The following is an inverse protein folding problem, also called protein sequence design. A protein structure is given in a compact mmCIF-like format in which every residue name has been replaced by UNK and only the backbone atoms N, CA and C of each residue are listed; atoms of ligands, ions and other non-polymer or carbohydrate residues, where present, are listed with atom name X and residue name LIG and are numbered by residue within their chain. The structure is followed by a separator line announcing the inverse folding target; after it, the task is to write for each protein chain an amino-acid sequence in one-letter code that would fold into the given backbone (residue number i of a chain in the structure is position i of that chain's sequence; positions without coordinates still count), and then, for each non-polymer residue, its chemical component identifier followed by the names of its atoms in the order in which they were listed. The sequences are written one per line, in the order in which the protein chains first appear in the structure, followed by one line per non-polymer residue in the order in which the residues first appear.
data_IF_493201714570
#
_entry.id   IF_493201714570
#
_cell.length_a   1.000
_cell.length_b   1.000
_cell.length_c   1.000
_cell.angle_alpha   90.00
_cell.angle_beta   90.00
_cell.angle_gamma   90.00
#
_symmetry.space_group_name_H-M   'P 1'
#
loop_
_entity.id
_entity.type
_entity.pdbx_description
1 polymer ?
#
# COMPACT_ATOMS: atom_id res chain seq x y z
N UNK A 1 10.10 4.96 -27.74
CA UNK A 1 8.87 3.96 -27.72
C UNK A 1 8.18 4.02 -26.30
N UNK A 2 6.98 4.14 -26.48
CA UNK A 2 6.33 4.16 -25.38
C UNK A 2 6.04 2.81 -24.50
N UNK A 3 5.85 3.11 -23.30
CA UNK A 3 5.51 1.54 -22.37
C UNK A 3 4.64 1.16 -22.94
N UNK A 4 4.20 0.13 -23.32
CA UNK A 4 3.15 -1.11 -23.10
C UNK A 4 1.88 -0.75 -22.82
N UNK A 5 2.15 -0.49 -21.33
CA UNK A 5 1.33 0.23 -20.45
C UNK A 5 0.54 1.82 -20.89
N UNK A 6 0.85 2.16 -21.57
CA UNK A 6 1.12 3.96 -22.10
C UNK A 6 -0.41 3.89 -23.49
N UNK A 7 0.34 2.42 -24.11
CA UNK A 7 -0.82 1.98 -25.16
C UNK A 7 -2.07 1.22 -24.93
N UNK A 8 -2.20 1.07 -24.01
CA UNK A 8 -3.68 0.32 -23.11
C UNK A 8 -4.06 1.32 -22.85
N UNK A 9 -4.33 2.35 -22.99
CA UNK A 9 -4.66 3.57 -22.25
C UNK A 9 -5.43 4.53 -23.41
N UNK A 10 -6.20 4.68 -23.64
CA UNK A 10 -7.40 5.74 -24.82
C UNK A 10 -6.27 6.74 -25.41
N UNK A 11 -6.04 6.52 -26.30
CA UNK A 11 -5.09 7.95 -27.09
C UNK A 11 -5.55 9.04 -27.31
N UNK A 12 -5.03 10.14 -27.06
CA UNK A 12 -5.59 11.55 -27.61
C UNK A 12 -5.65 11.47 -28.73
N UNK A 13 -6.10 12.39 -29.57
CA UNK A 13 -6.78 12.22 -30.83
C UNK A 13 -5.53 13.28 -31.40
N UNK A 14 -4.80 13.91 -30.95
CA UNK A 14 -3.39 14.61 -31.25
C UNK A 14 -2.12 13.33 -31.60
N UNK A 15 -2.25 12.10 -30.81
CA UNK A 15 -1.07 11.26 -31.38
C UNK A 15 -1.40 10.32 -31.84
N UNK A 16 -3.21 9.95 -32.87
CA UNK A 16 -3.31 9.38 -33.66
C UNK A 16 -3.13 9.63 -35.37
N UNK A 17 -1.86 10.97 -35.33
CA UNK A 17 -1.81 11.04 -36.43
C UNK A 17 -0.51 10.95 -36.54
N UNK A 18 0.08 10.31 -35.36
CA UNK A 18 1.90 9.94 -35.47
C UNK A 18 2.20 8.71 -36.59
N UNK A 19 3.08 8.76 -37.53
CA UNK A 19 3.10 7.29 -38.29
C UNK A 19 4.02 6.71 -37.51
N UNK A 20 4.37 6.92 -36.35
CA UNK A 20 5.02 5.62 -35.58
C UNK A 20 4.05 5.31 -34.46
N UNK A 21 2.59 5.66 -34.50
CA UNK A 21 1.50 5.10 -33.51
C UNK A 21 0.75 4.54 -34.01
N UNK A 22 0.95 4.36 -35.16
CA UNK A 22 -0.10 3.55 -36.30
C UNK A 22 0.92 1.83 -36.36
N UNK A 23 2.28 1.54 -36.22
CA UNK A 23 3.31 0.48 -36.14
C UNK A 23 2.92 0.16 -34.15
N UNK A 24 3.34 1.59 -33.73
CA UNK A 24 2.90 0.95 -32.17
C UNK A 24 1.74 0.36 -31.41
N UNK A 25 0.25 0.35 -32.40
CA UNK A 25 -0.17 0.34 -32.35
C UNK A 25 -0.57 -1.04 -32.45
N UNK A 26 -0.18 -1.59 -33.85
CA UNK A 26 -0.13 -2.84 -34.55
C UNK A 26 0.77 -4.21 -33.82
N UNK A 27 1.74 -3.22 -33.19
CA UNK A 27 2.59 -4.42 -32.40
C UNK A 27 1.93 -4.68 -30.84
N UNK A 28 0.93 -3.65 -30.84
CA UNK A 28 0.76 -3.92 -29.24
C UNK A 28 -0.58 -5.20 -29.24
N UNK A 29 -1.62 -4.78 -30.15
CA UNK A 29 -2.45 -5.74 -31.08
C UNK A 29 -2.25 -7.38 -31.23
N UNK A 30 -1.51 -7.07 -31.60
CA UNK A 30 -0.79 -9.11 -32.05
C UNK A 30 0.08 -8.85 -30.83
N UNK A 31 0.97 -8.26 -30.17
CA UNK A 31 1.00 -8.86 -28.72
C UNK A 31 0.10 -8.98 -27.57
N UNK A 32 -1.28 -9.05 -27.77
CA UNK A 32 -2.37 -9.16 -26.95
C UNK A 32 -2.79 -10.65 -27.47
N UNK A 33 -2.88 -10.26 -29.08
CA UNK A 33 -3.79 -11.64 -29.62
C UNK A 33 -2.44 -12.85 -29.66
N UNK A 34 -1.37 -12.54 -29.47
CA UNK A 34 -0.55 -13.84 -29.63
C UNK A 34 -0.24 -14.17 -27.55
N UNK A 35 -1.39 -14.04 -27.42
CA UNK A 35 -1.31 -14.22 -25.85
C UNK A 35 -2.30 -15.04 -25.61
N UNK A 36 -3.40 -14.93 -26.77
CA UNK A 36 -4.87 -15.50 -26.45
C UNK A 36 -5.13 -16.69 -26.57
N UNK A 37 -5.12 -17.90 -26.15
CA UNK A 37 -5.88 -19.03 -26.72
C UNK A 37 -7.00 -19.15 -27.65
N UNK A 38 -6.95 -20.56 -28.49
CA UNK A 38 -7.91 -20.53 -29.79
C UNK A 38 -9.29 -20.07 -29.51
N UNK A 39 -9.77 -20.25 -27.71
CA UNK A 39 -10.91 -20.28 -27.02
C UNK A 39 -11.04 -19.23 -27.02
N UNK A 40 -10.26 -18.07 -26.57
CA UNK A 40 -10.67 -16.47 -25.98
C UNK A 40 -10.17 -15.95 -27.61
N UNK A 41 -9.61 -16.45 -28.59
CA UNK A 41 -9.44 -15.74 -29.89
C UNK A 41 -10.58 -15.44 -30.06
N UNK A 42 -11.64 -16.26 -30.71
CA UNK A 42 -12.71 -16.34 -31.45
C UNK A 42 -13.73 -15.45 -30.75
N UNK A 43 -13.84 -15.50 -29.40
CA UNK A 43 -14.41 -14.85 -28.32
C UNK A 43 -14.04 -13.40 -28.51
N UNK A 44 -12.67 -13.02 -28.57
CA UNK A 44 -12.21 -11.19 -28.44
C UNK A 44 -12.34 -10.49 -29.64
N UNK A 45 -11.47 -11.50 -30.12
CA UNK A 45 -10.74 -11.10 -31.84
C UNK A 45 -11.90 -10.82 -33.17
N UNK A 46 -12.10 -9.55 -33.51
CA UNK A 46 -13.15 -9.68 -34.75
C UNK A 46 -12.24 -8.98 -35.90
N UNK A 47 -12.85 -9.05 -37.18
CA UNK A 47 -12.74 -8.57 -38.05
C UNK A 47 -12.62 -7.12 -38.19
N UNK A 48 -13.39 -6.51 -37.99
CA UNK A 48 -13.66 -4.83 -38.14
C UNK A 48 -13.11 -3.95 -37.07
N UNK A 49 -12.23 -4.30 -36.34
CA UNK A 49 -11.73 -3.13 -35.43
C UNK A 49 -10.47 -3.53 -34.71
N UNK A 50 -9.01 -2.94 -35.17
CA UNK A 50 -7.84 -3.55 -34.81
C UNK A 50 -7.43 -2.70 -33.40
N UNK A 51 -8.22 -2.17 -32.43
CA UNK A 51 -7.72 -1.23 -31.46
C UNK A 51 -7.31 -2.15 -30.44
N UNK A 52 -6.15 -1.88 -30.03
CA UNK A 52 -5.89 -2.88 -28.76
C UNK A 52 -6.37 -2.37 -27.65
N UNK A 53 -6.72 -0.38 -27.24
CA UNK A 53 -7.33 -0.50 -26.35
C UNK A 53 -8.78 -0.91 -25.77
N UNK A 54 -9.49 -1.20 -27.39
CA UNK A 54 -10.74 -1.99 -26.90
C UNK A 54 -10.56 -2.95 -26.63
N UNK A 55 -9.58 -4.06 -27.05
CA UNK A 55 -9.82 -5.75 -27.16
C UNK A 55 -9.55 -5.59 -25.70
N UNK A 56 -8.58 -4.94 -25.16
CA UNK A 56 -7.47 -5.18 -23.90
C UNK A 56 -9.18 -4.88 -22.98
N UNK A 57 -9.86 -3.57 -23.05
CA UNK A 57 -10.69 -3.70 -22.12
C UNK A 57 -12.10 -4.69 -22.13
N UNK A 58 -12.28 -5.16 -23.41
CA UNK A 58 -13.19 -6.29 -23.85
C UNK A 58 -12.74 -7.45 -22.69
N UNK A 59 -11.41 -8.16 -22.88
CA UNK A 59 -10.67 -9.04 -22.19
C UNK A 59 -11.00 -8.71 -20.39
N UNK A 60 -10.40 -7.56 -20.27
CA UNK A 60 -10.77 -7.27 -18.70
C UNK A 60 -12.40 -7.28 -18.22
N UNK A 61 -13.30 -6.90 -19.35
CA UNK A 61 -14.49 -6.76 -19.07
C UNK A 61 -15.24 -8.02 -18.44
N UNK A 62 -14.68 -9.24 -19.23
CA UNK A 62 -15.14 -10.58 -19.47
C UNK A 62 -14.49 -11.14 -18.22
N UNK A 63 -13.36 -10.97 -17.93
CA UNK A 63 -12.97 -11.95 -16.91
C UNK A 63 -12.85 -11.11 -15.52
N UNK A 64 -13.27 -9.58 -15.21
CA UNK A 64 -14.35 -9.31 -14.31
C UNK A 64 -15.37 -9.43 -13.98
N UNK A 65 -16.13 -9.39 -15.39
CA UNK A 65 -18.02 -10.13 -14.84
C UNK A 65 -18.07 -11.75 -14.72
N UNK A 66 -16.86 -12.39 -14.85
CA UNK A 66 -16.95 -13.93 -15.05
C UNK A 66 -16.57 -14.27 -13.24
N UNK A 67 -15.73 -13.56 -12.78
CA UNK A 67 -15.26 -13.25 -11.23
C UNK A 67 -16.74 -13.23 -10.44
N UNK A 68 -17.68 -14.57 -9.89
CA UNK A 68 -18.68 -14.63 -9.97
C UNK A 68 -19.08 -13.84 -8.08
N UNK A 69 -17.84 -12.92 -7.84
CA UNK A 69 -18.17 -12.28 -6.87
C UNK A 69 -18.52 -10.78 -7.18
N UNK A 70 -19.61 -10.54 -6.63
CA UNK A 70 -20.17 -9.08 -6.85
C UNK A 70 -19.20 -8.07 -6.18
N UNK A 71 -19.59 -7.25 -6.92
CA UNK A 71 -19.02 -6.00 -6.33
C UNK A 71 -19.10 -5.42 -4.59
N UNK A 72 -20.29 -5.75 -4.40
CA UNK A 72 -20.40 -5.34 -2.94
C UNK A 72 -19.75 -6.48 -2.33
N UNK A 73 -19.73 -7.70 -2.62
CA UNK A 73 -18.17 -8.99 -2.02
C UNK A 73 -17.14 -8.76 -1.79
N UNK A 74 -16.90 -8.08 -2.88
CA UNK A 74 -15.23 -7.54 -2.90
C UNK A 74 -14.96 -6.43 -1.77
N UNK A 75 -16.01 -5.09 -1.95
CA UNK A 75 -16.23 -3.95 -1.09
C UNK A 75 -16.19 -4.48 0.95
N UNK A 76 -17.14 -5.65 0.97
CA UNK A 76 -17.16 -6.54 2.50
C UNK A 76 -15.74 -6.88 2.30
N UNK A 77 -15.05 -7.84 1.63
CA UNK A 77 -14.04 -8.33 2.03
C UNK A 77 -12.50 -6.94 2.22
N UNK A 78 -12.50 -6.44 1.35
CA UNK A 78 -11.71 -4.99 1.74
C UNK A 78 -12.17 -4.48 2.83
N UNK A 79 -13.23 -4.24 3.14
CA UNK A 79 -13.79 -3.26 4.23
C UNK A 79 -14.18 -4.55 5.65
N UNK A 80 -13.51 -5.58 5.32
CA UNK A 80 -13.36 -6.52 7.14
C UNK A 80 -11.96 -7.01 7.32
N UNK A 81 -11.01 -5.99 6.91
CA UNK A 81 -9.44 -6.13 6.85
C UNK A 81 -9.53 -5.12 7.91
N UNK A 82 -8.96 -5.47 8.99
CA UNK A 82 -8.12 -5.37 10.05
C UNK A 82 -6.41 -5.06 9.90
N UNK A 83 -6.65 -3.95 10.58
CA UNK A 83 -4.66 -3.40 11.35
C UNK A 83 -4.60 -3.98 12.86
N UNK A 84 -4.21 -5.20 12.64
CA UNK A 84 -3.60 -5.59 14.06
C UNK A 84 -2.31 -4.81 14.45
N UNK A 85 -1.57 -4.43 15.77
CA UNK A 85 -1.05 -3.95 16.58
C UNK A 85 0.54 -4.80 15.90
N UNK A 86 0.46 -5.45 15.77
CA UNK A 86 1.74 -6.47 15.53
C UNK A 86 2.56 -5.88 14.22
N UNK A 87 3.73 -5.95 13.86
CA UNK A 87 4.11 -5.33 12.60
C UNK A 87 3.66 -6.73 11.69
N UNK A 88 4.02 -8.03 12.28
CA UNK A 88 4.38 -9.10 11.62
C UNK A 88 2.62 -9.15 10.61
N UNK A 89 1.71 -8.84 11.45
CA UNK A 89 0.11 -9.03 11.01
C UNK A 89 -0.43 -7.77 10.64
N UNK A 90 0.78 -6.31 10.42
CA UNK A 90 0.27 -5.95 10.07
C UNK A 90 0.56 -5.41 8.59
N UNK A 91 1.77 -6.29 7.84
CA UNK A 91 2.09 -6.66 6.84
C UNK A 91 1.51 -7.61 5.87
N UNK A 92 0.71 -8.43 6.76
CA UNK A 92 -0.41 -9.33 6.21
C UNK A 92 -1.29 -8.64 5.44
N UNK A 93 -1.60 -7.78 6.78
CA UNK A 93 -3.06 -7.11 6.52
C UNK A 93 -2.72 -6.36 5.28
N UNK A 94 -2.07 -5.31 4.78
CA UNK A 94 -1.29 -4.60 4.05
C UNK A 94 -1.24 -5.11 2.85
N UNK A 95 -0.72 -6.20 2.69
CA UNK A 95 -0.91 -7.00 1.56
C UNK A 95 -2.27 -7.58 1.43
N UNK A 96 -2.94 -8.05 1.61
CA UNK A 96 -4.32 -8.58 2.04
C UNK A 96 -5.21 -6.92 1.32
N UNK A 97 -4.96 -5.97 1.76
CA UNK A 97 -5.94 -4.87 1.44
C UNK A 97 -5.16 -4.40 -0.13
N UNK A 98 -3.92 -4.35 -0.42
CA UNK A 98 -3.68 -4.27 -1.68
C UNK A 98 -4.43 -4.82 -3.03
N UNK A 99 -4.05 -6.70 -2.51
CA UNK A 99 -4.96 -7.33 -3.37
C UNK A 99 -6.32 -7.22 -3.47
N UNK A 100 -6.95 -6.92 -2.17
CA UNK A 100 -8.70 -6.46 -2.98
C UNK A 100 -8.77 -5.61 -3.14
N UNK A 101 -8.00 -4.03 -2.93
CA UNK A 101 -7.78 -2.63 -4.15
C UNK A 101 -7.78 -3.31 -5.46
N UNK A 102 -7.08 -3.73 -5.75
CA UNK A 102 -6.78 -4.22 -7.05
C UNK A 102 -7.76 -4.90 -7.75
N UNK A 103 -8.68 -5.72 -7.06
CA UNK A 103 -9.88 -6.51 -7.72
C UNK A 103 -11.37 -5.28 -7.72
N UNK A 104 -11.15 -4.21 -6.65
CA UNK A 104 -11.97 -3.56 -6.86
C UNK A 104 -11.71 -2.37 -8.01
N UNK A 105 -10.93 -1.80 -7.74
CA UNK A 105 -9.88 -0.99 -9.12
C UNK A 105 -10.38 -1.50 -10.54
N UNK A 106 -10.42 -2.70 -10.46
CA UNK A 106 -10.68 -3.45 -11.86
C UNK A 106 -12.60 -3.22 -12.18
N UNK A 107 -13.12 -3.62 -11.21
CA UNK A 107 -14.87 -3.68 -11.00
C UNK A 107 -15.31 -2.45 -11.17
N UNK A 108 -14.44 -1.45 -10.68
CA UNK A 108 -15.49 -0.04 -10.05
C UNK A 108 -15.57 1.25 -10.46
N UNK A 109 -14.38 1.30 -12.08
CA UNK A 109 -14.18 1.96 -12.77
C UNK A 109 -14.93 2.83 -13.66
N UNK A 110 -16.79 2.09 -13.55
CA UNK A 110 -17.42 2.72 -14.01
C UNK A 110 -18.81 2.76 -12.99
N UNK A 111 -18.44 2.29 -11.79
CA UNK A 111 -19.05 3.02 -10.31
C UNK A 111 -18.88 4.71 -9.79
N UNK A 112 -17.10 4.79 -9.88
CA UNK A 112 -16.59 5.89 -8.97
C UNK A 112 -15.65 6.48 -10.22
N UNK A 113 -14.96 7.48 -9.92
CA UNK A 113 -13.81 8.18 -10.65
C UNK A 113 -12.95 7.77 -9.37
N UNK A 114 -11.55 7.35 -10.47
CA UNK A 114 -10.82 6.61 -9.79
C UNK A 114 -9.91 7.54 -8.60
N UNK A 115 -10.09 8.80 -8.96
CA UNK A 115 -9.55 10.06 -7.97
C UNK A 115 -10.41 9.53 -6.48
N UNK A 116 -11.77 9.96 -6.84
CA UNK A 116 -12.46 9.92 -5.17
C UNK A 116 -12.06 8.36 -4.85
N UNK A 117 -12.53 7.48 -5.40
CA UNK A 117 -12.11 6.06 -4.81
C UNK A 117 -10.96 6.06 -3.92
N UNK A 118 -9.65 6.52 -4.22
CA UNK A 118 -8.27 6.75 -4.06
C UNK A 118 -8.80 7.52 -2.86
N UNK A 119 -8.99 8.69 -2.43
CA UNK A 119 -9.19 9.86 -1.82
C UNK A 119 -9.77 9.08 -0.77
N UNK A 120 -10.87 8.54 -0.61
CA UNK A 120 -11.97 8.07 0.20
C UNK A 120 -11.25 6.91 0.97
N UNK A 121 -10.57 6.29 0.63
CA UNK A 121 -9.56 4.63 1.00
C UNK A 121 -8.58 5.21 1.43
N UNK A 122 -7.73 5.72 1.08
CA UNK A 122 -6.76 6.61 2.14
C UNK A 122 -7.21 7.64 3.16
N UNK A 123 -8.22 7.72 3.49
CA UNK A 123 -8.88 8.42 4.81
C UNK A 123 -9.12 6.96 5.57
N UNK A 124 -10.11 5.77 4.91
CA UNK A 124 -9.82 4.68 5.25
C UNK A 124 -9.26 4.00 6.22
N UNK A 125 -7.58 3.67 5.56
CA UNK A 125 -6.86 3.33 6.06
C UNK A 125 -6.07 4.13 7.19
N UNK A 126 -6.37 5.65 6.92
CA UNK A 126 -5.68 6.40 7.80
C UNK A 126 -6.46 5.94 9.09
N UNK A 127 -7.50 5.50 9.44
CA UNK A 127 -8.96 5.14 10.28
C UNK A 127 -8.18 4.01 11.01
N UNK A 128 -8.17 2.92 10.33
CA UNK A 128 -7.54 1.54 10.97
C UNK A 128 -6.65 1.65 11.41
N UNK A 129 -5.81 2.30 10.93
CA UNK A 129 -4.30 2.22 11.40
C UNK A 129 -4.11 1.89 13.15
N UNK A 130 -3.69 1.01 13.35
CA UNK A 130 -3.19 0.99 14.54
C UNK A 130 -2.66 2.04 15.37
N UNK A 131 -2.79 1.75 16.95
CA UNK A 131 -2.15 2.72 17.96
C UNK A 131 -1.02 2.88 17.81
N UNK A 132 -0.03 2.12 17.01
CA UNK A 132 1.95 1.77 16.91
C UNK A 132 1.94 2.64 15.69
N UNK A 133 0.82 2.99 14.55
CA UNK A 133 1.00 3.95 13.55
C UNK A 133 0.58 5.12 13.52
N UNK A 134 0.43 5.82 15.02
CA UNK A 134 -0.47 7.24 15.34
C UNK A 134 0.37 8.68 14.75
N UNK A 135 1.64 8.27 14.97
CA UNK A 135 2.53 9.09 14.16
C UNK A 135 2.34 9.26 13.17
N UNK A 136 2.53 8.36 11.75
CA UNK A 136 2.15 8.52 10.75
C UNK A 136 0.85 9.22 10.43
N UNK A 137 -0.52 8.76 11.16
CA UNK A 137 -1.78 9.16 10.75
C UNK A 137 -1.88 10.88 10.96
N UNK A 138 -1.13 10.73 12.27
CA UNK A 138 -1.26 12.59 12.64
C UNK A 138 -0.37 13.72 11.88
N UNK A 139 1.28 12.58 10.88
CA UNK A 139 1.67 13.79 10.17
C UNK A 139 1.11 13.89 8.88
N UNK A 140 0.30 12.82 8.65
CA UNK A 140 -0.37 12.76 7.06
C UNK A 140 -1.92 13.72 7.10
N UNK A 141 -2.26 13.83 8.04
CA UNK A 141 -3.71 14.38 8.38
C UNK A 141 -2.95 15.78 8.67
N UNK A 142 -1.57 16.28 9.14
CA UNK A 142 -1.18 17.47 9.02
C UNK A 142 -0.94 17.98 7.59
N UNK A 143 -0.27 16.84 7.01
CA UNK A 143 0.51 17.36 5.39
C UNK A 143 -0.75 17.77 4.98
N UNK A 144 -1.93 16.96 4.73
CA UNK A 144 -3.10 17.21 4.24
C UNK A 144 -3.67 18.68 4.12
N UNK A 145 -3.66 18.85 5.43
CA UNK A 145 -4.22 20.30 5.74
C UNK A 145 -3.16 21.68 5.28
N UNK A 146 -2.01 21.53 5.32
CA UNK A 146 -0.69 22.39 4.74
C UNK A 146 -0.73 21.96 3.10
N UNK A 147 -1.41 21.48 2.42
CA UNK A 147 -0.72 20.74 1.13
C UNK A 147 -1.95 20.53 0.45
N UNK A 148 -3.05 20.88 0.95
CA UNK A 148 -4.41 20.23 0.30
C UNK A 148 -4.09 18.55 -0.85
N UNK A 149 -2.59 17.77 -0.56
CA UNK A 149 -2.88 16.70 -1.50
C UNK A 149 -2.91 15.48 -0.60
N UNK A 150 -4.36 15.29 -0.72
CA UNK A 150 -4.50 13.46 -0.22
C UNK A 150 -3.88 12.21 -0.63
N UNK A 151 -2.61 11.78 0.39
CA UNK A 151 -1.36 11.14 -0.07
C UNK A 151 -2.52 9.60 -0.59
N UNK A 152 -1.77 9.09 -1.65
CA UNK A 152 -2.78 7.91 -2.01
C UNK A 152 -2.66 6.69 -0.85
N UNK A 153 -3.18 5.54 -1.23
CA UNK A 153 -2.98 4.60 -0.40
C UNK A 153 -1.52 3.67 -0.23
N UNK A 154 -1.12 3.22 -1.63
CA UNK A 154 0.77 3.48 -1.58
C UNK A 154 1.36 4.22 -1.16
N UNK A 155 1.38 5.80 -0.80
CA UNK A 155 1.90 6.55 -0.46
C UNK A 155 2.07 6.58 0.77
N UNK A 156 0.80 6.36 1.55
CA UNK A 156 0.61 5.97 2.85
C UNK A 156 1.20 4.85 3.42
N UNK A 157 0.92 3.44 3.05
CA UNK A 157 1.27 2.13 3.58
C UNK A 157 2.87 2.38 3.48
N UNK A 158 3.96 3.07 2.47
CA UNK A 158 5.12 3.32 2.15
C UNK A 158 6.01 4.18 3.66
N UNK A 159 4.91 5.11 3.87
CA UNK A 159 5.15 5.76 5.31
C UNK A 159 4.73 4.94 6.06
N UNK A 160 4.44 3.72 6.60
CA UNK A 160 3.94 3.19 7.37
C UNK A 160 5.03 1.92 7.46
N UNK A 161 5.69 2.08 6.23
CA UNK A 161 7.11 0.87 6.86
C UNK A 161 7.87 1.46 6.94
N UNK A 162 8.57 2.63 6.52
CA UNK A 162 9.57 3.28 6.83
C UNK A 162 9.40 3.70 8.06
N UNK A 163 8.34 3.85 9.03
CA UNK A 163 7.62 4.46 10.55
C UNK A 163 8.19 2.69 11.13
N UNK A 164 7.94 1.39 10.31
CA UNK A 164 7.99 0.23 11.19
C UNK A 164 9.60 0.39 10.99
N UNK A 165 10.48 0.37 10.05
CA UNK A 165 12.24 0.32 10.03
C UNK A 165 12.39 1.66 11.12
N UNK A 166 12.23 2.73 11.20
CA UNK A 166 12.38 3.97 12.28
C UNK A 166 12.36 3.17 13.84
N UNK A 167 11.31 2.56 14.06
CA UNK A 167 10.81 2.26 15.50
C UNK A 167 11.53 0.77 15.81
N UNK A 168 12.05 0.42 15.03
CA UNK A 168 12.95 -1.21 14.73
C UNK A 168 14.41 -0.99 15.07
N UNK A 169 14.68 0.13 14.02
CA UNK A 169 15.85 0.87 14.52
C UNK A 169 16.39 1.87 15.54
N UNK A 170 15.01 1.92 15.93
CA UNK A 170 15.25 3.10 17.62
C UNK A 170 15.33 2.20 18.49
N UNK A 171 14.88 0.71 18.77
CA UNK A 171 14.78 -0.22 19.90
C UNK A 171 16.18 -0.85 19.65
N UNK A 172 16.77 -0.79 18.48
CA UNK A 172 18.03 -1.65 18.84
C UNK A 172 18.98 -0.25 19.22
N UNK A 173 18.95 1.32 19.07
CA UNK A 173 19.60 2.71 19.65
C UNK A 173 19.32 2.84 21.04
N UNK A 174 17.71 2.46 21.51
CA UNK A 174 17.44 2.74 23.05
C UNK A 174 18.44 1.75 23.70
N UNK A 175 17.82 0.61 23.86
CA UNK A 175 18.37 -0.84 24.37
C UNK A 175 20.19 -0.68 24.16
N UNK A 176 21.05 0.46 23.46
CA UNK A 176 22.20 0.28 23.52
C UNK A 176 22.65 1.43 24.43
N UNK A 177 21.72 2.57 24.18
CA UNK A 177 21.88 3.71 24.97
C UNK A 177 22.00 3.61 26.48
N UNK A 178 20.59 2.51 26.87
CA UNK A 178 20.69 2.01 28.02
C UNK A 178 21.43 1.04 28.60
N UNK A 179 22.24 0.82 27.93
CA UNK A 179 23.79 -0.08 28.12
C UNK A 179 25.14 0.75 28.15
N UNK A 180 24.92 2.03 27.65
CA UNK A 180 26.43 3.11 27.25
C UNK A 180 25.67 3.75 28.16
N UNK A 181 24.80 4.26 29.08
CA UNK A 181 24.78 4.90 30.78
C UNK A 181 25.67 3.83 31.49
N UNK A 182 26.39 4.82 31.95
CA UNK A 182 26.95 3.85 33.14
C UNK A 182 25.91 3.78 34.20
N UNK A 183 25.35 2.33 34.69
CA UNK A 183 24.83 1.98 35.59
C UNK A 183 25.22 2.97 36.89
N UNK A 184 24.05 4.26 37.71
CA UNK A 184 24.33 4.94 38.69
C UNK A 184 25.27 3.72 39.41
N UNK A 185 26.45 4.40 39.59
CA UNK A 185 27.44 4.03 40.74
C UNK A 185 26.90 3.49 41.78
N UNK A 186 26.12 2.20 42.23
CA UNK A 186 25.31 1.69 43.28
C UNK A 186 25.91 2.59 44.32
N UNK A 187 25.97 3.13 45.00
CA UNK A 187 25.83 4.13 46.19
C UNK A 187 26.19 3.03 47.47
N UNK A 188 27.76 2.04 47.30
CA UNK A 188 27.93 1.47 48.19
C UNK A 188 27.90 1.87 49.65
N UNK A 189 27.65 1.15 50.43
CA UNK A 189 27.86 1.34 52.13
C UNK A 189 29.36 1.26 52.52
N UNK A 190 30.44 2.03 52.62
CA UNK A 190 31.57 1.82 52.56
C UNK A 190 32.25 1.57 54.28
N UNK A 191 32.65 0.07 54.63
CA UNK A 191 33.09 -0.01 56.11
C UNK A 191 31.77 0.14 57.08
N UNK A 192 31.01 -0.41 57.15
CA UNK A 192 29.95 -0.98 58.14
C UNK A 192 28.67 0.66 58.31
N UNK A 193 29.02 1.68 57.55
CA UNK A 193 28.10 2.50 57.29
C UNK A 193 27.06 2.56 56.86
N UNK A 194 25.93 2.68 56.96
CA UNK A 194 24.84 3.07 55.88
C UNK A 194 24.65 4.30 55.54
N UNK A 195 24.60 4.04 54.03
CA UNK A 195 24.71 5.53 53.53
C UNK A 195 22.93 5.74 53.58
N UNK A 196 22.86 6.57 53.91
CA UNK A 196 21.03 7.25 53.86
C UNK A 196 20.17 7.69 52.90
N UNK A 197 21.65 7.51 51.72
CA UNK A 197 20.77 7.78 50.02
C UNK A 197 20.73 6.20 49.55
N UNK A 198 20.79 5.27 50.01
CA UNK A 198 20.79 3.46 50.15
C UNK A 198 19.38 3.09 49.66
N UNK A 199 19.32 2.28 48.52
CA UNK A 199 18.23 2.12 48.16
C UNK A 199 17.77 0.74 48.99
N UNK A 200 18.26 0.32 50.40
CA UNK A 200 18.02 -0.93 51.06
C UNK A 200 18.27 -0.33 52.64
N UNK A 201 17.71 -1.19 53.31
CA UNK A 201 17.46 -1.12 54.86
C UNK A 201 18.94 -0.82 55.37
N UNK A 202 19.09 -0.22 56.46
CA UNK A 202 20.33 -0.76 57.32
C UNK A 202 20.33 -2.20 57.95
N UNK A 203 20.05 -3.34 57.83
CA UNK A 203 19.93 -4.39 57.87
C UNK A 203 20.86 -5.30 57.02
N UNK A 204 20.26 -5.08 55.83
CA UNK A 204 20.89 -5.52 54.38
C UNK A 204 22.39 -4.69 53.66
N UNK A 205 22.96 -4.15 55.10
CA UNK A 205 24.29 -3.73 54.59
C UNK A 205 25.66 -4.30 54.27
N UNK A 206 25.56 -5.04 53.23
CA UNK A 206 26.71 -6.20 52.77
C UNK A 206 27.93 -5.12 51.57
#
# INVERSE_FOLDING_TARGET
MRSLRDMLIEPPSTIKTNPNYLKEKEMVYYFIVGHLDDENYDKFVSDEDEEPYKLWNAIKEHYASSSGESIDSNFGKLFSIKFPPSFSGLYEAISSFFSSLKLIQGLSSSLFAADIMVQVLSFYVLRLLPETCRHVSTATVHSIKGSAKIPTVEELFKEVELDILRQSGSEYITSLALQLHPKPKKKLCHKRKHNPLSNHSESDCF
#
